data_IF_414916476631
#
_entry.id   IF_414916476631
#
_cell.length_a   1.000
_cell.length_b   1.000
_cell.length_c   1.000
_cell.angle_alpha   90.00
_cell.angle_beta   90.00
_cell.angle_gamma   90.00
#
_symmetry.space_group_name_H-M   'P 1'
#
loop_
_entity.id
_entity.type
_entity.pdbx_description
1 polymer ?
#
# COMPACT_ATOMS: atom_id res chain seq x y z
N UNK A 1 -5.55 -8.90 8.25
CA UNK A 1 -4.91 -7.11 7.64
C UNK A 1 -5.99 -7.63 6.12
N UNK A 2 -6.54 -6.81 5.45
CA UNK A 2 -7.16 -6.83 3.99
C UNK A 2 -6.02 -5.99 3.36
N UNK A 3 -5.41 -7.00 2.27
CA UNK A 3 -4.99 -5.22 1.54
C UNK A 3 -5.84 -5.04 0.35
N UNK A 4 -5.34 -3.70 0.65
CA UNK A 4 -6.02 -2.88 -0.54
C UNK A 4 -4.90 -2.55 -1.89
N UNK A 5 -6.25 -2.87 -3.16
CA UNK A 5 -5.02 -2.40 -4.47
C UNK A 5 -4.78 -1.44 -3.94
N UNK A 6 -3.12 -1.27 -5.07
CA UNK A 6 -2.59 -0.13 -4.75
C UNK A 6 -2.91 1.17 -5.39
N UNK A 7 -2.91 2.01 -5.51
CA UNK A 7 -3.90 2.86 -6.58
C UNK A 7 -3.59 3.66 -7.26
N UNK A 8 -1.58 3.98 -7.54
CA UNK A 8 -0.73 4.11 -8.45
C UNK A 8 -0.71 3.33 -9.48
N UNK A 9 -0.06 1.96 -8.99
CA UNK A 9 -0.26 0.73 -9.99
C UNK A 9 -1.54 -0.03 -10.41
N UNK A 10 -2.67 0.42 -10.07
CA UNK A 10 -4.52 -0.20 -9.62
C UNK A 10 -4.14 -1.80 -9.51
N UNK A 11 -3.01 -2.16 -9.01
CA UNK A 11 -3.22 -3.84 -8.95
C UNK A 11 -1.98 -4.29 -9.67
N UNK A 12 -1.13 -3.31 -10.80
CA UNK A 12 -0.26 -4.03 -11.61
C UNK A 12 1.20 -4.37 -10.93
N UNK A 13 1.56 -3.97 -9.87
CA UNK A 13 3.07 -3.92 -9.22
C UNK A 13 3.42 -2.96 -9.97
N UNK A 14 3.52 -2.30 -11.50
CA UNK A 14 4.54 -1.64 -11.87
C UNK A 14 3.78 0.03 -12.10
N UNK A 15 5.06 0.44 -12.41
CA UNK A 15 4.41 1.47 -12.53
C UNK A 15 5.02 2.06 -14.58
N UNK A 16 4.07 3.82 -15.01
CA UNK A 16 4.47 3.82 -15.88
C UNK A 16 5.65 3.62 -17.28
N UNK A 17 6.58 3.74 -16.52
CA UNK A 17 7.81 3.60 -16.51
C UNK A 17 8.47 1.42 -16.71
N UNK A 18 7.46 0.67 -16.65
CA UNK A 18 7.38 -0.35 -16.42
C UNK A 18 8.66 -0.89 -15.05
N UNK A 19 9.06 0.24 -14.37
CA UNK A 19 9.90 -0.03 -13.11
C UNK A 19 9.08 -0.74 -12.17
N UNK A 20 9.88 -1.26 -10.85
CA UNK A 20 8.79 -1.82 -9.23
C UNK A 20 7.98 -0.41 -9.39
N UNK A 21 6.54 -0.69 -8.83
CA UNK A 21 5.55 0.79 -8.23
C UNK A 21 6.05 1.04 -6.77
N UNK A 22 6.92 2.05 -6.78
CA UNK A 22 7.60 2.47 -5.73
C UNK A 22 6.55 2.59 -4.56
N UNK A 23 5.36 2.73 -4.95
CA UNK A 23 4.37 2.99 -3.58
C UNK A 23 4.09 1.65 -2.95
N UNK A 24 3.95 0.51 -3.82
CA UNK A 24 3.66 -1.02 -3.49
C UNK A 24 5.11 -2.29 -3.46
N UNK A 25 5.94 -1.48 -3.63
CA UNK A 25 7.30 -1.61 -3.60
C UNK A 25 7.01 -3.50 -4.87
N UNK A 26 6.36 -2.97 -5.43
CA UNK A 26 6.15 -4.45 -6.65
C UNK A 26 5.11 -5.25 -6.61
N UNK A 27 4.31 -5.01 -5.60
CA UNK A 27 3.14 -6.13 -4.83
C UNK A 27 2.02 -5.96 -5.64
N UNK A 28 1.60 -4.47 -6.02
CA UNK A 28 0.31 -4.18 -6.66
C UNK A 28 -0.98 -4.21 -5.61
N UNK A 29 -0.98 -4.04 -4.21
CA UNK A 29 -1.46 -3.68 -3.00
C UNK A 29 -0.70 -3.34 -2.03
N UNK A 30 -1.30 -2.69 -1.34
CA UNK A 30 -1.05 -1.65 0.26
C UNK A 30 -1.90 -2.66 1.77
N UNK A 31 -1.10 -2.88 2.32
CA UNK A 31 -1.26 -2.92 3.59
C UNK A 31 -1.49 -1.83 4.70
N UNK A 32 -2.75 -1.49 4.54
CA UNK A 32 -3.19 -0.03 5.67
C UNK A 32 -3.11 -1.10 6.87
N UNK A 33 -1.91 -0.82 8.03
CA UNK A 33 -2.53 -1.23 9.40
C UNK A 33 -3.25 0.05 9.90
N UNK A 34 -4.32 0.13 9.77
CA UNK A 34 -5.00 0.26 10.62
C UNK A 34 -4.78 0.58 12.17
N UNK A 35 -3.65 1.21 11.99
CA UNK A 35 -3.00 1.05 13.65
C UNK A 35 -4.02 2.75 14.51
N UNK A 36 -5.73 1.93 15.12
CA UNK A 36 -6.05 2.55 15.68
C UNK A 36 -5.42 2.69 16.65
N UNK A 37 -4.35 4.04 17.06
CA UNK A 37 -3.70 4.68 17.80
C UNK A 37 -4.48 5.13 18.66
N UNK A 38 -5.49 4.24 19.22
CA UNK A 38 -6.32 4.59 21.15
C UNK A 38 -4.75 5.02 21.87
N UNK A 39 -3.66 6.15 21.51
CA UNK A 39 -3.01 6.82 22.72
C UNK A 39 -3.60 7.91 22.57
N UNK A 40 -4.18 8.52 23.73
CA UNK A 40 -3.00 8.18 24.91
C UNK A 40 -3.56 7.84 26.25
N UNK A 41 -2.60 7.39 27.28
CA UNK A 41 -2.71 7.30 28.70
C UNK A 41 -1.90 8.63 29.00
N UNK A 42 -3.06 9.34 29.39
CA UNK A 42 -2.67 10.17 30.51
C UNK A 42 -1.97 9.89 31.86
#
# INVERSE_FOLDING_TARGET
MRPKTCPECLGSGMDRDRKICPKCGGLGEIYEFSVRTTLPCR
#
